data_IF_424785744079
#
_entry.id   IF_424785744079
#
_cell.length_a   1.000
_cell.length_b   1.000
_cell.length_c   1.000
_cell.angle_alpha   90.00
_cell.angle_beta   90.00
_cell.angle_gamma   90.00
#
_symmetry.space_group_name_H-M   'P 1'
#
loop_
_entity.id
_entity.type
_entity.pdbx_description
1 polymer ?
#
# COMPACT_ATOMS: atom_id res chain seq x y z
N UNK A 1 12.65 -6.14 0.68
CA UNK A 1 12.69 -7.13 1.90
C UNK A 1 11.51 -8.26 2.07
N UNK A 2 12.02 -9.95 2.41
CA UNK A 2 11.39 -10.86 2.56
C UNK A 2 9.60 -10.50 3.55
N UNK A 3 8.84 -11.47 3.24
CA UNK A 3 8.13 -11.49 4.26
C UNK A 3 8.56 -11.81 5.63
N UNK A 4 8.36 -11.17 6.68
CA UNK A 4 8.46 -12.04 8.20
C UNK A 4 7.14 -13.35 8.18
N UNK A 5 7.78 -14.23 8.43
CA UNK A 5 6.84 -15.63 8.93
C UNK A 5 6.61 -15.95 10.20
N UNK A 6 6.14 -16.24 11.59
CA UNK A 6 5.97 -16.94 12.77
C UNK A 6 5.15 -17.60 13.09
N UNK A 7 5.06 -18.41 13.82
CA UNK A 7 4.18 -19.48 14.23
C UNK A 7 3.74 -19.11 15.33
N UNK A 8 2.61 -18.24 15.79
CA UNK A 8 2.42 -17.82 17.62
C UNK A 8 1.23 -18.86 17.81
N UNK A 9 1.32 -19.14 19.39
CA UNK A 9 0.30 -19.97 20.28
C UNK A 9 -0.68 -18.77 20.69
N UNK A 10 -1.83 -19.34 20.60
CA UNK A 10 -3.20 -18.56 20.50
C UNK A 10 -3.42 -18.18 21.94
N UNK A 11 -2.92 -18.85 22.84
CA UNK A 11 -2.76 -18.95 24.46
C UNK A 11 -1.74 -19.13 24.96
N UNK A 12 -1.88 -18.82 26.03
CA UNK A 12 -0.97 -18.93 27.35
C UNK A 12 -0.23 -18.08 27.68
N UNK A 13 0.62 -17.90 29.34
CA UNK A 13 1.37 -16.37 29.76
C UNK A 13 2.89 -16.91 29.27
N UNK A 14 3.54 -17.65 28.74
CA UNK A 14 4.50 -17.87 28.21
C UNK A 14 4.49 -18.06 26.17
N UNK A 15 4.97 -16.89 25.78
CA UNK A 15 4.78 -17.31 24.42
C UNK A 15 5.92 -17.97 23.75
N UNK A 16 4.85 -19.34 23.22
CA UNK A 16 5.78 -20.18 22.14
C UNK A 16 5.86 -19.65 21.09
N UNK A 17 6.43 -18.95 20.66
CA UNK A 17 7.11 -18.72 19.06
C UNK A 17 7.64 -19.58 18.18
N UNK A 18 7.18 -20.20 17.55
CA UNK A 18 7.91 -20.96 16.39
C UNK A 18 8.32 -20.79 14.86
N UNK A 19 9.18 -21.39 14.36
CA UNK A 19 9.52 -20.99 12.73
C UNK A 19 7.99 -21.79 12.25
N UNK A 20 7.82 -20.80 10.89
CA UNK A 20 6.77 -20.75 10.49
C UNK A 20 6.90 -22.14 9.44
N UNK A 21 6.07 -22.85 8.82
CA UNK A 21 6.21 -24.44 8.45
C UNK A 21 6.96 -24.04 6.94
N UNK A 22 6.76 -22.62 6.66
CA UNK A 22 7.44 -22.05 4.76
C UNK A 22 7.73 -21.01 4.90
N UNK A 23 8.74 -20.39 4.28
CA UNK A 23 8.79 -19.43 3.98
C UNK A 23 8.41 -18.44 2.48
N UNK A 24 8.05 -16.94 2.52
CA UNK A 24 7.25 -16.11 1.57
C UNK A 24 8.27 -15.09 1.41
N UNK A 25 8.46 -14.38 0.23
CA UNK A 25 8.77 -12.89 -0.21
C UNK A 25 7.80 -12.22 0.05
N UNK A 26 6.29 -12.74 0.02
CA UNK A 26 5.30 -11.84 -0.04
C UNK A 26 4.10 -12.19 0.95
N UNK A 27 3.09 -11.15 1.04
CA UNK A 27 1.79 -11.76 1.88
C UNK A 27 1.33 -12.52 1.29
N UNK A 28 1.12 -12.10 -0.15
CA UNK A 28 0.59 -12.51 -1.24
C UNK A 28 1.07 -14.22 -1.64
N UNK A 29 2.36 -14.25 -1.75
CA UNK A 29 3.61 -15.87 -1.76
C UNK A 29 2.50 -16.80 -0.17
N UNK A 30 2.78 -15.94 0.66
CA UNK A 30 2.14 -16.62 2.11
C UNK A 30 0.86 -17.21 2.17
N UNK A 31 0.30 -16.43 1.69
CA UNK A 31 -1.58 -16.94 1.75
C UNK A 31 -2.25 -18.09 0.54
N UNK A 32 -0.72 -17.88 -0.78
CA UNK A 32 -0.98 -19.36 -1.72
C UNK A 32 -0.19 -20.49 -1.27
N UNK A 33 0.91 -20.48 -0.11
CA UNK A 33 1.40 -21.61 0.27
C UNK A 33 0.60 -22.00 1.42
N UNK A 34 -0.43 -21.12 1.91
CA UNK A 34 -1.64 -21.65 3.25
C UNK A 34 -2.27 -23.00 2.60
N UNK A 35 -2.01 -24.02 3.81
CA UNK A 35 -3.68 -25.17 3.73
C UNK A 35 -4.81 -24.37 3.24
N UNK A 36 -5.64 -25.02 2.90
CA UNK A 36 -7.28 -24.64 2.69
C UNK A 36 -7.58 -25.04 3.68
N UNK A 37 -9.15 -24.67 3.88
CA UNK A 37 -9.96 -24.58 4.82
C UNK A 37 -9.59 -23.86 6.11
N UNK A 38 -9.21 -23.19 6.40
CA UNK A 38 -8.68 -22.10 7.39
C UNK A 38 -9.66 -20.78 7.04
N UNK A 39 -9.32 -19.76 8.25
CA UNK A 39 -9.60 -18.60 8.51
C UNK A 39 -8.44 -17.01 8.60
N UNK A 40 -8.49 -16.34 7.86
CA UNK A 40 -7.65 -15.37 8.36
C UNK A 40 -8.11 -13.76 8.65
N UNK A 41 -7.39 -12.82 9.43
CA UNK A 41 -7.96 -11.42 8.86
C UNK A 41 -6.41 -11.11 8.27
N UNK A 42 -6.38 -9.49 8.59
CA UNK A 42 -5.42 -8.85 7.82
C UNK A 42 -5.69 -7.46 8.05
N UNK A 43 -4.89 -7.03 8.79
CA UNK A 43 -4.52 -5.19 9.17
C UNK A 43 -3.40 -4.85 8.97
N UNK A 44 -3.50 -3.48 9.04
CA UNK A 44 -2.27 -2.78 8.87
C UNK A 44 -1.80 -2.18 10.07
N UNK A 45 -0.41 -1.90 10.23
CA UNK A 45 -0.06 -0.85 11.17
C UNK A 45 0.62 0.47 10.63
N UNK A 46 -0.03 1.76 11.28
CA UNK A 46 0.51 2.94 10.16
C UNK A 46 0.34 4.09 11.90
N UNK A 47 0.98 5.19 11.21
CA UNK A 47 1.22 6.55 12.72
C UNK A 47 2.03 5.88 13.64
N UNK A 48 2.80 5.52 13.87
CA UNK A 48 3.49 4.68 15.04
C UNK A 48 3.29 3.44 15.60
N UNK A 49 2.98 2.29 14.74
CA UNK A 49 2.32 1.27 14.53
C UNK A 49 0.98 1.25 15.69
N UNK A 50 0.34 1.91 14.55
CA UNK A 50 -1.11 2.49 15.49
C UNK A 50 -1.96 0.87 14.29
N UNK A 51 -3.43 0.67 14.74
CA UNK A 51 -3.63 -0.40 14.63
C UNK A 51 -5.94 0.04 14.58
N UNK A 52 -6.35 0.06 13.09
CA UNK A 52 -7.58 0.88 13.31
C UNK A 52 -8.65 -0.33 13.54
N UNK A 53 -9.20 -0.07 14.95
CA UNK A 53 -9.91 -1.64 15.81
C UNK A 53 -9.34 -2.76 15.54
N UNK A 54 -7.98 -2.94 16.25
CA UNK A 54 -7.57 -4.42 15.92
C UNK A 54 -8.58 -5.56 17.14
N UNK A 55 -8.64 -4.62 18.28
CA UNK A 55 -10.07 -5.89 18.66
C UNK A 55 -11.37 -6.67 17.69
N UNK A 56 -11.86 -5.48 16.44
CA UNK A 56 -12.91 -6.25 15.41
C UNK A 56 -12.37 -7.04 14.43
N UNK A 57 -11.14 -6.77 14.37
CA UNK A 57 -10.22 -7.84 13.37
C UNK A 57 -10.20 -9.29 14.16
N UNK A 58 -10.04 -9.23 15.39
CA UNK A 58 -9.50 -10.53 16.20
C UNK A 58 -11.14 -11.33 16.45
N UNK A 59 -12.00 -10.29 16.73
CA UNK A 59 -13.44 -10.79 17.04
C UNK A 59 -14.11 -11.03 15.45
N UNK A 60 -13.80 -10.68 14.58
CA UNK A 60 -14.10 -11.25 12.94
C UNK A 60 -13.47 -12.59 13.25
N UNK A 61 -12.54 -12.87 13.04
CA UNK A 61 -11.43 -13.69 13.32
C UNK A 61 -11.90 -15.03 14.03
N UNK A 62 -12.18 -14.58 15.08
CA UNK A 62 -13.20 -15.49 16.05
C UNK A 62 -14.26 -16.20 15.63
N UNK A 63 -15.03 -14.96 15.05
CA UNK A 63 -16.85 -14.96 14.43
C UNK A 63 -16.41 -16.42 13.03
N UNK A 64 -15.67 -15.66 12.09
CA UNK A 64 -15.26 -16.51 11.39
C UNK A 64 -14.59 -18.22 11.22
N UNK A 65 -13.96 -18.03 12.39
CA UNK A 65 -13.43 -19.48 12.81
C UNK A 65 -14.72 -20.56 13.41
N UNK A 66 -15.34 -19.75 13.91
CA UNK A 66 -16.58 -20.64 14.84
C UNK A 66 -17.86 -20.86 13.42
N UNK A 67 -17.89 -20.08 12.90
CA UNK A 67 -18.60 -20.42 11.31
C UNK A 67 -18.54 -21.49 10.36
N UNK A 68 -16.95 -21.76 10.85
CA UNK A 68 -16.46 -22.88 9.80
C UNK A 68 -15.83 -24.12 11.17
N UNK A 69 -16.68 -24.05 12.35
CA UNK A 69 -16.59 -25.48 13.44
C UNK A 69 -15.01 -25.46 14.13
N UNK A 70 -14.35 -23.93 13.42
CA UNK A 70 -13.18 -24.26 14.98
C UNK A 70 -13.39 -23.57 15.94
N UNK A 71 -14.18 -24.41 16.47
CA UNK A 71 -14.87 -23.50 17.99
C UNK A 71 -13.75 -23.52 18.94
N UNK A 72 -13.03 -24.61 18.97
CA UNK A 72 -11.51 -24.54 20.09
C UNK A 72 -10.53 -22.84 19.98
N UNK A 73 -10.81 -22.34 18.65
CA UNK A 73 -9.85 -21.21 18.33
C UNK A 73 -10.18 -19.99 19.83
N UNK A 74 -9.31 -19.70 20.16
CA UNK A 74 -9.29 -19.00 20.99
C UNK A 74 -7.44 -17.92 20.76
N UNK A 75 -8.12 -16.70 21.36
CA UNK A 75 -6.59 -15.56 21.13
C UNK A 75 -6.61 -14.58 22.09
N UNK A 76 -5.65 -14.56 22.73
CA UNK A 76 -5.19 -13.22 23.38
C UNK A 76 -4.74 -12.14 22.52
N UNK A 77 -5.58 -10.99 22.60
CA UNK A 77 -5.23 -9.38 21.98
C UNK A 77 -3.84 -9.09 22.63
N UNK A 78 -3.11 -9.38 23.98
CA UNK A 78 -2.11 -9.01 24.46
C UNK A 78 -0.96 -9.77 24.02
N UNK A 79 -0.99 -11.28 23.80
CA UNK A 79 -0.28 -11.63 23.24
C UNK A 79 0.54 -11.62 21.99
N UNK A 80 -0.89 -11.38 20.89
CA UNK A 80 -0.51 -11.21 20.00
C UNK A 80 -0.27 -9.78 19.46
N UNK A 81 -0.62 -8.73 20.56
CA UNK A 81 0.23 -7.57 20.50
C UNK A 81 1.59 -7.69 20.51
N UNK A 82 2.40 -8.04 21.24
CA UNK A 82 3.25 -8.80 21.64
C UNK A 82 4.27 -9.15 20.89
N UNK A 83 4.07 -10.58 20.06
CA UNK A 83 4.44 -11.46 19.43
C UNK A 83 4.21 -10.60 18.22
N UNK A 84 3.45 -9.74 17.52
CA UNK A 84 3.40 -8.93 16.13
C UNK A 84 4.71 -8.18 16.56
N UNK A 85 4.69 -6.99 17.68
CA UNK A 85 5.80 -6.11 17.84
C UNK A 85 7.20 -6.70 18.11
N UNK A 86 7.30 -7.88 18.34
CA UNK A 86 8.64 -8.88 18.12
C UNK A 86 9.06 -9.14 17.00
N UNK A 87 8.06 -9.33 16.34
CA UNK A 87 8.00 -10.13 14.95
C UNK A 87 8.77 -8.83 14.10
N UNK A 88 7.99 -7.42 14.12
CA UNK A 88 8.65 -6.31 13.47
C UNK A 88 9.65 -6.14 13.42
N UNK A 89 10.19 -5.84 14.86
CA UNK A 89 11.73 -5.52 15.48
C UNK A 89 12.41 -6.52 15.18
N UNK A 90 12.38 -7.77 15.13
CA UNK A 90 13.46 -8.63 14.18
C UNK A 90 13.28 -8.36 12.97
N UNK A 91 12.38 -8.07 11.99
CA UNK A 91 12.34 -7.90 10.45
C UNK A 91 12.92 -6.41 10.41
N UNK A 92 13.10 -5.58 11.30
CA UNK A 92 12.98 -4.06 11.41
C UNK A 92 11.86 -3.58 10.13
N UNK A 93 10.56 -4.13 10.64
CA UNK A 93 9.67 -3.69 10.05
C UNK A 93 9.24 -2.25 10.95
N UNK A 94 9.65 -1.07 10.29
CA UNK A 94 8.58 -0.20 10.91
C UNK A 94 7.08 0.04 10.64
N UNK A 95 6.75 -0.09 9.85
CA UNK A 95 5.14 -0.16 9.65
C UNK A 95 4.51 -1.73 8.67
N UNK A 96 3.97 -2.32 8.98
CA UNK A 96 3.55 -3.61 8.46
C UNK A 96 2.04 -3.83 8.21
N UNK A 97 1.96 -4.48 7.11
CA UNK A 97 0.67 -5.31 6.77
C UNK A 97 0.46 -6.82 7.65
N UNK A 98 0.09 -6.96 8.33
CA UNK A 98 -0.13 -7.90 9.07
C UNK A 98 -1.69 -8.84 8.54
N UNK A 99 -0.92 -10.26 8.42
CA UNK A 99 -2.04 -11.36 8.14
C UNK A 99 -1.86 -12.19 9.24
N UNK A 100 -2.90 -12.41 9.94
CA UNK A 100 -3.11 -13.66 10.72
C UNK A 100 -4.11 -14.80 10.04
N UNK A 101 -3.74 -15.86 10.31
CA UNK A 101 -4.05 -17.25 9.65
C UNK A 101 -4.04 -18.45 10.95
N UNK A 102 -5.41 -18.96 10.81
CA UNK A 102 -5.80 -19.95 11.54
C UNK A 102 -5.65 -21.66 10.82
N UNK A 103 -5.65 -22.07 11.10
CA UNK A 103 -6.22 -24.08 10.44
C UNK A 103 -6.30 -24.76 11.30
N UNK A 104 -7.45 -25.24 11.09
CA UNK A 104 -8.84 -26.27 11.85
C UNK A 104 -7.76 -27.77 12.18
N UNK A 105 -6.46 -28.15 11.86
CA UNK A 105 -5.65 -29.09 12.15
C UNK A 105 -5.06 -28.63 13.18
N UNK A 106 -4.59 -27.04 13.30
CA UNK A 106 -3.69 -26.67 14.42
C UNK A 106 -4.37 -25.07 14.98
N UNK A 107 -5.85 -25.26 15.76
CA UNK A 107 -6.42 -24.08 15.94
C UNK A 107 -5.76 -23.39 17.49
N UNK A 108 -4.97 -23.99 17.44
CA UNK A 108 -3.96 -23.22 19.13
C UNK A 108 -2.99 -22.81 18.76
N UNK A 109 -2.73 -22.31 17.00
CA UNK A 109 -1.61 -21.66 16.55
C UNK A 109 -1.86 -20.58 15.37
N UNK A 110 -1.39 -19.55 15.93
CA UNK A 110 -1.95 -18.64 14.57
C UNK A 110 -0.25 -17.97 13.59
N UNK A 111 -1.17 -18.32 12.50
CA UNK A 111 0.69 -17.55 11.80
C UNK A 111 0.40 -16.33 10.94
N UNK A 112 1.30 -15.91 11.60
CA UNK A 112 1.69 -14.26 11.73
C UNK A 112 2.44 -14.43 10.53
N UNK A 113 2.10 -13.54 9.45
CA UNK A 113 2.44 -13.12 8.36
C UNK A 113 2.92 -11.62 8.16
N UNK A 114 3.56 -11.02 8.30
CA UNK A 114 4.42 -9.42 8.26
C UNK A 114 4.64 -8.87 6.71
N UNK A 115 4.18 -8.41 5.83
CA UNK A 115 5.17 -7.52 4.90
C UNK A 115 5.25 -5.87 5.40
N UNK A 116 6.15 -5.14 4.87
CA UNK A 116 6.29 -3.86 5.01
C UNK A 116 4.73 -3.10 4.17
N UNK A 117 4.65 -2.17 4.94
CA UNK A 117 3.14 -1.26 4.47
C UNK A 117 3.55 -0.01 4.21
N UNK A 118 3.77 0.25 2.77
CA UNK A 118 4.07 2.26 2.65
C UNK A 118 2.57 2.81 2.95
N UNK A 119 1.62 2.25 2.74
CA UNK A 119 0.44 3.27 3.46
C UNK A 119 -0.44 2.83 2.70
N UNK A 120 -1.84 3.06 2.16
CA UNK A 120 -3.17 3.22 1.37
C UNK A 120 -2.26 3.91 0.07
N UNK A 121 -3.16 2.96 -1.13
CA UNK A 121 -2.52 3.29 -2.81
C UNK A 121 -3.00 5.00 -2.81
N UNK A 122 -1.96 5.59 -2.81
CA UNK A 122 -2.44 7.15 -3.39
C UNK A 122 -2.58 7.31 -4.54
N UNK A 123 -2.38 7.10 -5.58
CA UNK A 123 -2.30 7.15 -6.97
C UNK A 123 -3.88 6.50 -7.56
N UNK A 124 -3.91 5.38 -6.88
CA UNK A 124 -5.86 4.59 -7.19
C UNK A 124 -6.52 5.59 -6.29
N UNK A 125 -5.97 6.06 -5.22
CA UNK A 125 -7.07 7.06 -4.44
C UNK A 125 -7.09 8.09 -4.84
N UNK A 126 -6.55 8.98 -5.73
CA UNK A 126 -6.89 9.97 -6.39
C UNK A 126 -7.00 10.46 -7.80
N UNK A 127 -7.04 9.00 -8.87
CA UNK A 127 -7.11 9.18 -9.89
C UNK A 127 -8.50 7.53 -10.04
N UNK A 128 -8.92 7.55 -9.27
CA UNK A 128 -9.43 5.87 -9.31
C UNK A 128 -9.06 4.86 -10.15
N UNK A 129 -9.72 3.33 -9.91
CA UNK A 129 -9.44 2.71 -10.65
C UNK A 129 -10.54 2.05 -11.30
N UNK A 130 -10.00 0.81 -12.46
CA UNK A 130 -10.96 -0.16 -13.18
C UNK A 130 -11.39 -1.59 -12.80
N UNK A 131 -12.38 -1.41 -12.84
CA UNK A 131 -13.22 -2.87 -12.43
C UNK A 131 -13.55 -3.58 -13.21
N UNK A 132 -14.02 -5.05 -13.39
CA UNK A 132 -14.49 -5.97 -14.06
C UNK A 132 -15.69 -6.65 -13.18
N UNK A 133 -16.92 -7.05 -13.12
CA UNK A 133 -17.92 -7.71 -12.95
C UNK A 133 -17.47 -9.22 -13.10
N UNK A 134 -17.86 -9.76 -12.22
CA UNK A 134 -17.72 -11.84 -12.39
C UNK A 134 -19.03 -11.80 -12.34
N UNK A 135 -20.01 -12.26 -13.48
CA UNK A 135 -21.23 -12.97 -13.10
C UNK A 135 -21.23 -14.44 -12.30
N UNK A 136 -22.12 -14.35 -11.35
CA UNK A 136 -22.61 -15.91 -10.52
C UNK A 136 -21.40 -16.37 -10.03
N UNK A 137 -20.81 -14.98 -9.17
CA UNK A 137 -19.26 -15.48 -8.36
C UNK A 137 -20.06 -15.11 -6.71
N UNK A 138 -20.60 -14.75 -6.39
CA UNK A 138 -21.06 -14.96 -5.05
C UNK A 138 -20.32 -15.94 -3.91
N UNK A 139 -19.51 -15.18 -3.03
CA UNK A 139 -19.01 -16.34 -2.17
C UNK A 139 -20.35 -17.29 -1.20
N UNK A 140 -19.88 -18.39 -1.31
CA UNK A 140 -20.52 -19.51 -0.35
C UNK A 140 -21.07 -19.07 1.00
N UNK A 141 -19.76 -18.91 1.88
CA UNK A 141 -19.80 -18.52 3.02
C UNK A 141 -19.20 -16.86 2.82
N UNK A 142 -19.57 -15.88 2.79
CA UNK A 142 -19.42 -14.23 2.75
C UNK A 142 -19.15 -13.70 3.85
N UNK A 143 -19.81 -14.67 5.12
CA UNK A 143 -19.82 -13.78 6.65
C UNK A 143 -18.35 -14.29 6.98
N UNK A 144 -18.02 -15.10 6.99
CA UNK A 144 -16.67 -16.42 6.92
C UNK A 144 -15.41 -15.49 6.00
N UNK A 145 -14.38 -15.09 7.25
CA UNK A 145 -13.05 -15.19 5.99
C UNK A 145 -12.13 -15.98 5.75
N UNK A 146 -12.53 -16.78 4.77
CA UNK A 146 -11.96 -18.11 4.44
C UNK A 146 -10.82 -17.82 3.42
N UNK A 147 -9.70 -19.27 3.84
CA UNK A 147 -8.61 -19.13 3.14
C UNK A 147 -8.62 -19.45 1.68
N UNK A 148 -9.73 -20.47 1.75
CA UNK A 148 -10.13 -20.93 0.17
C UNK A 148 -10.27 -19.96 -0.87
N UNK A 149 -11.28 -19.13 -0.15
CA UNK A 149 -11.72 -18.13 -1.31
C UNK A 149 -10.43 -17.15 -1.74
N UNK A 150 -9.25 -17.70 -0.92
CA UNK A 150 -8.23 -16.48 -2.07
C UNK A 150 -7.44 -17.85 -3.11
N UNK A 151 -7.90 -18.78 -2.62
CA UNK A 151 -7.38 -19.71 -3.83
C UNK A 151 -8.55 -19.27 -5.28
N UNK A 152 -9.88 -19.73 -4.78
CA UNK A 152 -10.89 -19.33 -5.63
C UNK A 152 -10.36 -17.76 -6.68
N UNK A 153 -10.24 -16.51 -5.89
CA UNK A 153 -10.25 -15.24 -6.41
C UNK A 153 -9.06 -15.49 -7.11
N UNK A 154 -7.62 -16.35 -7.35
CA UNK A 154 -6.66 -16.34 -7.62
C UNK A 154 -6.36 -16.69 -9.48
N UNK A 155 -7.87 -17.63 -9.21
CA UNK A 155 -8.35 -17.99 -11.11
C UNK A 155 -8.62 -16.78 -12.12
N UNK A 156 -9.41 -15.85 -11.01
CA UNK A 156 -9.81 -14.51 -11.50
C UNK A 156 -8.66 -13.71 -12.33
N UNK A 157 -8.74 -14.36 -13.54
CA UNK A 157 -7.12 -13.63 -14.84
C UNK A 157 -8.24 -12.85 -15.69
N UNK A 158 -7.53 -11.20 -16.01
CA UNK A 158 -8.05 -10.42 -16.71
C UNK A 158 -6.99 -9.33 -16.79
N UNK A 159 -5.99 -8.71 -17.63
CA UNK A 159 -5.16 -7.94 -18.09
C UNK A 159 -5.69 -6.35 -17.58
N UNK A 160 -5.22 -5.72 -16.93
CA UNK A 160 -5.94 -4.07 -16.34
C UNK A 160 -6.88 -4.11 -15.12
N UNK A 161 -7.59 -5.33 -14.77
CA UNK A 161 -8.38 -5.40 -14.11
C UNK A 161 -7.69 -5.11 -12.15
N UNK A 162 -8.41 -3.90 -11.53
CA UNK A 162 -7.53 -3.55 -10.56
C UNK A 162 -8.29 -4.81 -9.14
N UNK A 163 -9.69 -4.79 -9.22
CA UNK A 163 -10.68 -5.55 -8.63
C UNK A 163 -12.01 -6.36 -9.57
N UNK A 164 -12.33 -7.19 -9.16
CA UNK A 164 -13.67 -8.39 -9.58
C UNK A 164 -14.86 -8.01 -8.31
N UNK A 165 -15.88 -7.56 -9.24
CA UNK A 165 -17.16 -7.22 -8.15
C UNK A 165 -17.92 -8.72 -8.98
N UNK A 166 -18.27 -9.24 -7.68
CA UNK A 166 -18.76 -10.01 -7.41
C UNK A 166 -20.48 -10.06 -7.52
N UNK A 167 -20.85 -10.74 -8.55
CA UNK A 167 -22.17 -10.56 -9.01
C UNK A 167 -23.08 -11.84 -8.24
N UNK A 168 -24.38 -12.23 -7.31
CA UNK A 168 -25.36 -12.86 -7.23
C UNK A 168 -25.55 -13.48 -8.44
N UNK A 169 -27.02 -14.18 -7.99
CA UNK A 169 -27.77 -15.28 -9.41
C UNK A 169 -28.69 -14.64 -10.14
N UNK A 170 -29.08 -13.23 -9.15
CA UNK A 170 -29.99 -12.00 -9.45
C UNK A 170 -29.16 -10.69 -10.44
N UNK A 171 -27.97 -11.00 -10.62
CA UNK A 171 -27.05 -9.64 -11.31
C UNK A 171 -26.99 -8.80 -10.42
N UNK A 172 -27.07 -9.20 -9.19
CA UNK A 172 -26.71 -7.87 -8.14
C UNK A 172 -25.30 -7.82 -7.49
N UNK A 173 -24.67 -6.64 -7.74
CA UNK A 173 -23.32 -6.63 -7.31
C UNK A 173 -22.98 -6.71 -6.04
N UNK A 174 -22.80 -7.63 -5.21
CA UNK A 174 -22.35 -7.67 -3.58
C UNK A 174 -21.20 -7.04 -3.32
N UNK A 175 -20.03 -7.36 -3.62
CA UNK A 175 -18.93 -7.08 -2.82
C UNK A 175 -17.44 -7.40 -3.69
N UNK A 176 -16.73 -6.44 -3.68
CA UNK A 176 -15.74 -6.97 -4.28
C UNK A 176 -14.83 -8.33 -4.16
N UNK A 177 -13.63 -8.87 -5.00
CA UNK A 177 -13.02 -10.11 -4.40
C UNK A 177 -11.94 -10.32 -3.44
N UNK A 178 -11.82 -8.81 -3.12
CA UNK A 178 -11.21 -8.64 -1.70
C UNK A 178 -11.59 -7.35 -1.08
N UNK A 179 -12.81 -6.61 -1.14
CA UNK A 179 -13.36 -5.66 -1.11
C UNK A 179 -14.70 -5.52 -0.85
N UNK A 180 -15.27 -4.43 -0.20
CA UNK A 180 -16.82 -4.24 -0.46
C UNK A 180 -17.07 -2.87 -1.44
N UNK A 181 -18.07 -3.22 -1.75
CA UNK A 181 -18.52 -1.97 -2.94
C UNK A 181 -19.68 -1.23 -2.48
N UNK A 182 -19.81 -0.06 -3.40
CA UNK A 182 -20.25 1.05 -3.09
C UNK A 182 -20.63 1.82 -4.06
N UNK A 183 -22.14 2.14 -4.39
CA UNK A 183 -22.21 2.96 -5.43
C UNK A 183 -23.42 4.14 -5.12
N UNK A 184 -22.87 5.40 -6.32
CA UNK A 184 -23.70 6.27 -5.57
C UNK A 184 -24.71 6.71 -6.81
N UNK A 185 -26.14 6.48 -6.75
CA UNK A 185 -27.37 6.84 -7.70
C UNK A 185 -27.90 7.91 -7.35
N UNK A 186 -28.67 8.01 -8.55
CA UNK A 186 -29.91 9.32 -8.01
C UNK A 186 -31.21 8.56 -6.78
N UNK A 187 -31.23 9.64 -6.09
CA UNK A 187 -32.28 8.76 -5.19
C UNK A 187 -33.79 9.38 -5.98
N UNK A 188 -34.64 8.39 -5.64
CA UNK A 188 -35.67 8.61 -6.22
C UNK A 188 -36.74 9.89 -5.36
N UNK A 189 -36.05 10.01 -4.04
CA UNK A 189 -36.52 11.15 -3.52
C UNK A 189 -36.11 12.68 -3.63
N UNK A 190 -35.07 12.43 -4.93
CA UNK A 190 -34.31 13.23 -5.30
C UNK A 190 -33.10 13.60 -4.25
N UNK A 191 -31.79 13.91 -5.04
CA UNK A 191 -30.19 14.25 -4.86
C UNK A 191 -29.68 12.55 -4.76
N UNK A 192 -28.74 11.95 -4.13
CA UNK A 192 -27.77 11.32 -4.38
C UNK A 192 -28.29 10.50 -3.14
N UNK A 193 -28.01 8.83 -3.46
CA UNK A 193 -28.21 7.45 -2.57
C UNK A 193 -26.56 7.22 -2.81
N UNK A 194 -26.30 6.22 -1.40
CA UNK A 194 -25.24 5.11 -1.13
C UNK A 194 -26.24 3.98 -1.35
N UNK A 195 -25.87 3.18 -2.33
CA UNK A 195 -26.05 1.70 -2.67
C UNK A 195 -25.08 1.06 -2.23
N UNK A 196 -25.04 -0.26 -0.88
CA UNK A 196 -24.42 -1.53 -0.93
C UNK A 196 -25.51 -2.54 -0.64
N UNK A 197 -24.50 -3.68 -0.71
CA UNK A 197 -25.31 -4.93 -0.08
C UNK A 197 -25.47 -5.17 1.51
N UNK A 198 -26.38 -5.30 1.31
CA UNK A 198 -26.70 -5.08 3.08
C UNK A 198 -26.41 -6.60 3.58
N UNK A 199 -26.85 -7.52 2.73
CA UNK A 199 -26.16 -9.11 2.91
C UNK A 199 -25.57 -9.84 2.07
N UNK A 200 -25.28 -11.21 2.52
CA UNK A 200 -24.15 -11.99 1.20
C UNK A 200 -22.76 -11.34 0.66
N UNK A 201 -22.38 -10.46 2.04
CA UNK A 201 -20.83 -9.53 1.60
C UNK A 201 -20.44 -9.97 3.10
N UNK A 202 -18.91 -9.86 3.33
CA UNK A 202 -18.18 -10.07 4.54
C UNK A 202 -18.72 -8.49 5.29
N UNK A 203 -18.60 -8.69 6.76
CA UNK A 203 -18.81 -7.41 7.35
C UNK A 203 -17.21 -6.99 7.60
N UNK A 204 -16.90 -6.09 6.63
CA UNK A 204 -15.47 -5.14 6.45
C UNK A 204 -15.41 -4.23 7.79
N UNK A 205 -14.41 -4.17 8.65
CA UNK A 205 -13.96 -3.54 9.27
C UNK A 205 -14.05 -1.75 8.48
N UNK A 206 -13.66 -2.00 7.64
CA UNK A 206 -13.55 -0.34 6.65
C UNK A 206 -14.91 -0.32 6.21
N UNK A 207 -15.54 -1.12 6.05
CA UNK A 207 -17.47 -1.17 5.95
C UNK A 207 -17.76 -0.69 7.05
N UNK A 208 -17.75 -0.90 7.58
CA UNK A 208 -18.31 -0.49 9.14
C UNK A 208 -18.29 0.64 9.50
N UNK A 209 -17.11 1.37 9.23
CA UNK A 209 -16.49 3.18 9.69
C UNK A 209 -16.91 3.70 8.03
N UNK A 210 -16.66 3.20 6.95
CA UNK A 210 -17.84 3.84 5.71
C UNK A 210 -19.73 4.16 6.26
N UNK A 211 -19.77 3.15 6.67
CA UNK A 211 -21.55 3.29 6.79
C UNK A 211 -22.16 3.99 8.06
N UNK A 212 -20.73 4.03 9.27
CA UNK A 212 -21.04 5.08 10.21
C UNK A 212 -20.24 6.85 9.51
N UNK A 213 -19.62 6.85 8.67
CA UNK A 213 -19.40 8.67 8.00
C UNK A 213 -20.45 8.84 6.84
N UNK A 214 -20.90 7.92 6.05
CA UNK A 214 -21.91 8.16 5.06
C UNK A 214 -23.12 8.58 5.48
N UNK A 215 -23.47 8.21 7.00
CA UNK A 215 -25.09 8.45 7.50
C UNK A 215 -25.09 10.10 7.11
N UNK A 216 -23.64 10.92 8.07
CA UNK A 216 -23.74 12.53 7.71
C UNK A 216 -23.64 12.92 6.50
N UNK A 217 -23.24 11.93 5.23
CA UNK A 217 -22.61 12.77 4.29
C UNK A 217 -24.21 12.41 3.03
N UNK A 218 -24.70 11.63 2.76
CA UNK A 218 -25.61 10.26 1.98
C UNK A 218 -27.09 9.91 2.28
N UNK A 219 -27.92 9.69 2.00
CA UNK A 219 -28.45 8.32 2.25
C UNK A 219 -27.89 7.42 2.46
N UNK A 220 -27.97 6.60 3.12
CA UNK A 220 -28.01 4.76 2.84
C UNK A 220 -29.00 3.72 3.22
N UNK A 221 -28.77 3.39 1.73
CA UNK A 221 -29.74 1.92 1.22
C UNK A 221 -28.90 0.53 1.48
N UNK A 222 -29.33 -0.22 2.46
CA UNK A 222 -28.52 -1.66 2.06
C UNK A 222 -29.25 -2.27 0.86
N UNK A 223 -29.06 -2.12 -0.16
CA UNK A 223 -30.12 -3.01 -0.88
C UNK A 223 -28.61 -2.51 -1.83
N UNK A 224 -28.08 -3.80 -2.82
CA UNK A 224 -27.30 -4.17 -3.97
C UNK A 224 -27.55 -3.31 -5.09
N UNK A 225 -26.91 -2.82 -5.89
CA UNK A 225 -27.32 -2.02 -7.15
C UNK A 225 -27.00 -3.47 -8.20
N UNK A 226 -28.03 -3.50 -9.35
CA UNK A 226 -28.05 -4.44 -10.22
C UNK A 226 -27.01 -4.22 -11.25
N UNK A 227 -26.90 -4.95 -12.30
CA UNK A 227 -25.65 -4.96 -12.91
C UNK A 227 -25.82 -4.15 -14.24
N UNK A 228 -27.18 -4.34 -14.62
CA UNK A 228 -27.89 -3.26 -15.50
C UNK A 228 -28.12 -1.77 -15.42
N UNK A 229 -27.91 -1.16 -13.75
CA UNK A 229 -27.85 -0.06 -13.49
C UNK A 229 -26.30 0.61 -13.80
N UNK A 230 -25.04 -0.35 -14.16
CA UNK A 230 -23.85 -0.28 -13.37
C UNK A 230 -23.40 1.12 -14.42
N UNK A 231 -24.54 1.40 -15.62
CA UNK A 231 -23.51 2.12 -16.63
C UNK A 231 -24.20 3.63 -16.35
N UNK A 232 -25.36 3.76 -15.52
CA UNK A 232 -26.07 4.77 -14.79
C UNK A 232 -26.17 5.53 -13.28
N UNK A 233 -24.83 5.07 -12.60
CA UNK A 233 -24.10 5.10 -11.85
C UNK A 233 -23.55 6.47 -11.94
N UNK A 234 -23.53 7.33 -10.70
CA UNK A 234 -22.44 8.74 -10.94
C UNK A 234 -21.35 8.50 -9.95
N UNK A 235 -21.38 7.56 -9.13
CA UNK A 235 -19.90 7.72 -8.67
C UNK A 235 -20.01 5.85 -8.01
N UNK A 236 -18.33 5.51 -7.62
CA UNK A 236 -19.06 4.08 -6.95
C UNK A 236 -17.27 4.08 -6.54
N UNK A 237 -17.32 2.73 -5.62
CA UNK A 237 -16.12 2.85 -5.03
C UNK A 237 -16.28 1.66 -4.22
N UNK A 238 -14.98 1.04 -3.73
CA UNK A 238 -14.63 -0.02 -2.63
C UNK A 238 -13.84 -0.04 -1.38
N UNK A 239 -13.85 -0.48 -0.85
CA UNK A 239 -13.73 -0.18 0.73
C UNK A 239 -12.89 -1.88 0.90
N UNK A 240 -11.71 -1.58 1.92
CA UNK A 240 -10.43 -2.66 2.79
C UNK A 240 -9.58 -2.09 3.53
N UNK A 241 -9.74 -2.94 5.01
CA UNK A 241 -8.95 -2.59 5.96
C UNK A 241 -7.36 -1.63 5.71
N UNK A 242 -6.63 -2.20 4.42
CA UNK A 242 -5.33 -1.67 3.76
C UNK A 242 -5.38 -0.59 2.75
N UNK A 243 -6.77 -0.71 2.14
CA UNK A 243 -6.64 0.74 1.81
C UNK A 243 -7.41 1.63 1.44
N UNK A 244 -8.09 1.72 2.24
CA UNK A 244 -9.38 3.12 2.75
C UNK A 244 -10.64 2.32 1.92
N UNK A 245 -10.64 3.51 1.43
CA UNK A 245 -11.80 3.98 0.05
C UNK A 245 -10.98 4.28 -1.23
N UNK A 246 -11.24 2.90 -1.71
CA UNK A 246 -10.50 3.20 -3.59
C UNK A 246 -11.83 3.73 -4.23
N UNK A 247 -11.78 5.07 -5.36
CA UNK A 247 -12.76 5.40 -6.55
C UNK A 247 -12.63 4.64 -6.95
N UNK A 248 -14.18 3.93 -7.88
CA UNK A 248 -13.87 3.25 -9.32
C UNK A 248 -14.44 3.98 -10.50
N UNK A 249 -13.95 4.38 -11.40
CA UNK A 249 -14.47 5.24 -12.00
C UNK A 249 -14.52 4.26 -13.58
N UNK A 250 -14.50 2.95 -13.46
CA UNK A 250 -14.29 2.62 -15.06
C UNK A 250 -15.09 0.72 -14.27
N UNK A 251 -16.34 0.35 -14.75
CA UNK A 251 -16.62 -0.84 -14.57
C UNK A 251 -16.90 -1.70 -15.58
N UNK A 252 -16.67 -2.52 -16.18
CA UNK A 252 -16.74 -3.54 -17.40
C UNK A 252 -16.41 -2.59 -18.97
N UNK A 253 -15.57 -2.07 -18.68
CA UNK A 253 -14.84 -1.03 -19.57
C UNK A 253 -15.97 0.54 -20.11
N UNK A 254 -16.62 0.65 -19.17
CA UNK A 254 -17.64 1.88 -19.44
C UNK A 254 -17.36 2.39 -17.78
N UNK A 255 -17.33 3.68 -18.53
CA UNK A 255 -17.04 5.03 -17.43
C UNK A 255 -18.35 5.44 -16.38
N UNK A 256 -17.69 5.64 -14.60
CA UNK A 256 -18.43 5.69 -13.77
C UNK A 256 -18.62 6.99 -14.06
N UNK A 257 -20.07 7.82 -14.08
CA UNK A 257 -20.10 8.62 -13.72
C UNK A 257 -19.22 9.77 -15.09
N UNK A 258 -18.27 10.50 -15.02
CA UNK A 258 -17.35 11.20 -15.91
C UNK A 258 -15.82 10.84 -15.87
N UNK A 259 -15.57 9.56 -15.47
CA UNK A 259 -14.55 8.78 -15.44
C UNK A 259 -13.46 9.12 -14.97
N UNK A 260 -13.87 10.45 -13.72
CA UNK A 260 -13.01 10.66 -12.31
C UNK A 260 -13.55 10.57 -11.09
N UNK A 261 -12.69 10.40 -9.97
CA UNK A 261 -13.54 10.16 -9.09
C UNK A 261 -14.50 11.53 -8.24
N UNK A 262 -15.63 11.24 -7.60
CA UNK A 262 -16.77 12.13 -7.63
C UNK A 262 -16.50 12.81 -6.47
N UNK A 263 -17.11 13.88 -6.06
CA UNK A 263 -17.04 14.83 -5.29
C UNK A 263 -17.93 14.05 -3.79
N UNK A 264 -18.90 13.24 -3.97
CA UNK A 264 -19.29 12.41 -2.68
C UNK A 264 -18.36 11.36 -2.17
N UNK A 265 -17.81 10.75 -3.23
CA UNK A 265 -16.58 9.56 -2.68
C UNK A 265 -15.44 10.45 -2.26
N UNK A 266 -14.80 11.52 -3.06
CA UNK A 266 -13.50 11.74 -1.95
C UNK A 266 -14.06 12.30 -0.58
N UNK A 267 -15.06 13.39 -0.17
CA UNK A 267 -15.53 13.31 0.59
C UNK A 267 -16.17 12.37 1.83
N UNK A 268 -15.99 11.16 1.24
CA UNK A 268 -16.21 9.98 2.07
C UNK A 268 -15.22 9.35 1.99
N UNK A 269 -13.82 9.91 1.88
CA UNK A 269 -12.44 9.40 1.69
C UNK A 269 -11.91 10.26 2.87
N UNK A 270 -12.03 11.45 3.13
CA UNK A 270 -11.73 12.53 3.76
C UNK A 270 -12.62 12.10 5.21
N UNK A 271 -13.43 11.93 5.71
CA UNK A 271 -14.34 11.52 6.64
C UNK A 271 -13.54 10.14 6.83
N UNK A 272 -13.52 9.40 5.89
CA UNK A 272 -12.98 8.01 6.40
C UNK A 272 -11.60 7.94 7.21
N UNK A 273 -10.46 8.44 6.51
CA UNK A 273 -9.54 8.59 6.98
C UNK A 273 -9.16 9.67 8.40
N UNK A 274 -10.38 10.74 8.39
CA UNK A 274 -10.65 11.21 9.91
C UNK A 274 -10.73 9.78 11.10
N UNK A 275 -11.69 9.63 10.62
CA UNK A 275 -12.28 8.58 11.34
C UNK A 275 -11.70 7.49 11.79
N UNK A 276 -10.81 6.72 10.90
CA UNK A 276 -9.60 5.94 10.86
C UNK A 276 -9.03 5.99 11.57
N UNK A 277 -8.43 7.43 11.69
CA UNK A 277 -7.29 7.77 12.27
C UNK A 277 -7.90 8.10 14.32
N UNK A 278 -8.52 8.17 14.21
CA UNK A 278 -9.42 8.50 16.03
C UNK A 278 -9.26 7.01 16.50
N UNK A 279 -10.35 5.98 15.35
CA UNK A 279 -9.77 5.11 15.82
C UNK A 279 -9.37 3.85 16.06
N UNK A 280 -7.75 4.57 15.51
CA UNK A 280 -6.70 3.85 15.38
C UNK A 280 -5.88 3.75 16.60
N UNK A 281 -6.00 2.36 17.72
CA UNK A 281 -5.13 2.25 18.62
C UNK A 281 -3.51 2.10 18.56
N UNK A 282 -2.60 1.90 19.49
CA UNK A 282 -1.79 1.81 19.58
C UNK A 282 -0.80 -0.15 19.54
N UNK A 283 -0.39 -0.37 18.67
CA UNK A 283 -0.04 -2.07 18.89
C UNK A 283 0.12 -2.46 19.69
N UNK A 284 1.57 -1.91 20.23
CA UNK A 284 1.98 -2.09 21.49
C UNK A 284 1.94 -1.06 22.22
N UNK A 285 1.33 -1.24 23.80
CA UNK A 285 1.24 -0.27 25.09
C UNK A 285 3.25 -0.35 25.57
N UNK A 286 3.23 0.80 26.06
CA UNK A 286 4.66 0.94 26.70
C UNK A 286 4.47 0.07 27.80
N UNK A 287 5.28 -1.04 27.67
CA UNK A 287 5.89 -1.81 28.63
C UNK A 287 6.39 -1.16 29.87
N UNK A 288 5.42 -1.01 30.94
CA UNK A 288 5.57 -0.24 32.47
C UNK A 288 6.75 -0.78 32.93
N UNK A 289 8.26 -0.30 32.34
CA UNK A 289 9.50 -0.34 33.58
C UNK A 289 8.79 0.74 34.45
N UNK A 290 9.13 -0.54 35.57
CA UNK A 290 9.22 0.14 36.86
C UNK A 290 9.79 1.31 37.24
N UNK A 291 9.48 2.29 38.45
CA UNK A 291 9.48 3.05 39.38
C UNK A 291 10.83 3.44 39.97
N UNK A 292 11.72 4.07 39.28
CA UNK A 292 13.15 4.20 39.99
C UNK A 292 13.65 5.40 39.29
N UNK A 293 12.93 6.58 40.05
CA UNK A 293 14.15 7.80 40.61
C UNK A 293 14.44 8.51 39.83
N UNK A 294 13.41 10.30 39.56
CA UNK A 294 13.80 11.49 40.15
C UNK A 294 14.75 11.98 38.55
N UNK A 295 14.36 13.22 38.39
CA UNK A 295 14.89 15.08 38.20
C UNK A 295 15.01 15.16 36.72
N UNK A 296 13.47 15.54 35.85
CA UNK A 296 13.78 16.51 35.18
C UNK A 296 11.91 16.75 35.11
N UNK A 297 11.68 18.17 35.17
CA UNK A 297 10.39 18.71 35.20
C UNK A 297 9.73 18.12 34.28
N UNK A 298 8.48 18.24 34.65
CA UNK A 298 7.04 17.48 33.87
C UNK A 298 6.86 17.84 32.52
N UNK A 299 7.02 19.22 32.18
CA UNK A 299 7.26 20.03 31.14
C UNK A 299 8.18 20.07 30.15
N UNK A 300 9.23 19.67 30.73
CA UNK A 300 10.12 19.53 29.83
C UNK A 300 10.51 18.41 29.36
N UNK A 301 10.05 17.35 30.24
CA UNK A 301 9.74 15.60 29.41
C UNK A 301 8.49 15.53 28.58
N UNK A 302 7.75 15.98 28.78
CA UNK A 302 6.61 15.88 27.90
C UNK A 302 6.82 17.34 26.17
N UNK A 303 7.21 17.91 26.81
CA UNK A 303 7.78 18.59 25.34
C UNK A 303 9.22 18.11 24.31
N UNK A 304 9.77 17.39 25.50
CA UNK A 304 10.56 16.38 24.31
C UNK A 304 10.20 15.20 23.67
N UNK A 305 9.25 14.45 24.59
CA UNK A 305 8.40 13.68 23.74
C UNK A 305 7.57 14.18 22.92
N UNK A 306 7.37 15.01 22.53
CA UNK A 306 6.13 15.48 21.18
C UNK A 306 7.07 16.07 20.53
N UNK A 307 8.41 16.85 20.86
CA UNK A 307 9.09 16.59 19.46
C UNK A 307 10.11 15.41 18.92
N UNK A 308 10.27 14.58 19.78
CA UNK A 308 10.45 13.17 19.43
C UNK A 308 9.51 12.37 18.17
N UNK A 309 8.56 12.54 19.10
CA UNK A 309 6.86 11.93 18.21
C UNK A 309 6.62 12.62 16.90
N UNK A 310 6.99 13.85 16.96
CA UNK A 310 6.96 14.90 15.84
C UNK A 310 7.75 14.60 14.57
N UNK A 311 9.23 14.67 15.45
CA UNK A 311 10.12 14.20 14.63
C UNK A 311 10.41 12.98 13.81
N UNK A 312 9.37 12.06 14.20
CA UNK A 312 9.63 10.78 14.43
C UNK A 312 8.19 10.34 13.24
N UNK A 313 7.10 10.81 13.28
CA UNK A 313 6.40 11.01 12.49
C UNK A 313 6.62 12.21 11.14
N UNK A 314 7.57 12.95 11.29
CA UNK A 314 8.07 13.64 9.77
C UNK A 314 9.13 12.76 9.42
N UNK A 315 9.97 11.90 9.76
CA UNK A 315 10.82 10.96 9.29
C UNK A 315 10.09 9.51 8.87
N UNK A 316 9.00 9.02 9.42
CA UNK A 316 8.21 8.21 9.00
C UNK A 316 7.65 8.38 7.51
N UNK A 317 6.80 9.57 7.62
CA UNK A 317 6.25 10.54 6.11
C UNK A 317 7.35 10.80 5.29
N UNK A 318 8.53 10.94 5.39
CA UNK A 318 9.85 11.06 4.63
C UNK A 318 10.28 9.52 4.04
N UNK A 319 10.39 8.71 4.68
CA UNK A 319 10.69 7.19 4.92
C UNK A 319 9.65 6.64 3.23
N UNK A 320 8.25 6.98 3.98
CA UNK A 320 7.22 6.29 2.71
C UNK A 320 7.17 7.27 1.46
N UNK A 321 7.26 8.13 1.40
CA UNK A 321 7.86 9.19 0.10
C UNK A 321 8.67 8.54 -0.63
N UNK A 322 10.18 8.23 -0.04
CA UNK A 322 11.29 7.63 -0.61
C UNK A 322 11.04 6.16 -1.33
N UNK A 323 10.25 5.26 -0.49
CA UNK A 323 9.91 4.01 -0.49
C UNK A 323 9.44 4.13 -1.63
N UNK A 324 8.40 4.67 -1.51
CA UNK A 324 6.86 4.91 -3.21
C UNK A 324 7.45 5.07 -3.97
N UNK A 325 8.86 6.13 -4.14
CA UNK A 325 9.73 6.68 -5.36
C UNK A 325 10.31 5.52 -6.22
N UNK A 326 11.19 4.89 -4.94
CA UNK A 326 11.61 3.37 -5.14
C UNK A 326 11.37 2.29 -5.91
N UNK A 327 9.85 1.75 -4.93
CA UNK A 327 9.07 0.93 -5.65
C UNK A 327 8.56 1.20 -7.37
N UNK A 328 7.82 2.68 -7.12
CA UNK A 328 7.41 2.64 -8.65
C UNK A 328 8.42 2.95 -9.67
N UNK A 329 9.89 3.29 -9.54
CA UNK A 329 10.78 3.12 -10.13
C UNK A 329 11.20 1.43 -10.61
N UNK A 330 10.75 0.96 -9.98
CA UNK A 330 11.21 -0.77 -9.84
C UNK A 330 10.24 -1.63 -10.44
N UNK A 331 9.25 -0.89 -10.24
CA UNK A 331 7.67 -1.61 -11.26
C UNK A 331 7.97 -1.26 -12.69
N UNK A 332 8.51 0.17 -13.18
CA UNK A 332 8.77 0.79 -14.51
C UNK A 332 9.30 -0.84 -15.33
N UNK A 333 10.61 -0.90 -14.68
CA UNK A 333 11.84 -1.31 -14.84
C UNK A 333 11.38 -3.04 -15.16
N UNK A 334 9.80 -3.38 -14.46
CA UNK A 334 9.34 -4.99 -14.49
C UNK A 334 8.33 -4.85 -15.49
N UNK A 335 7.69 -4.23 -16.32
CA UNK A 335 6.74 -4.02 -16.74
C UNK A 335 6.99 -4.08 -18.17
N UNK A 336 5.83 -4.60 -18.92
CA UNK A 336 6.02 -4.56 -20.64
C UNK A 336 5.26 -3.48 -21.27
N UNK A 337 4.22 -2.46 -20.59
CA UNK A 337 4.27 -1.15 -20.57
C UNK A 337 4.82 0.28 -20.31
N UNK A 338 6.03 0.12 -20.79
CA UNK A 338 7.27 0.81 -20.30
C UNK A 338 6.32 2.83 -20.29
N UNK A 339 5.76 3.40 -21.60
CA UNK A 339 5.99 4.47 -22.25
C UNK A 339 5.03 4.75 -20.37
N UNK A 340 4.00 4.12 -20.10
CA UNK A 340 2.51 5.08 -19.28
C UNK A 340 3.28 5.27 -17.87
N UNK A 341 4.24 4.03 -17.39
CA UNK A 341 4.34 3.64 -16.00
C UNK A 341 5.41 4.41 -16.01
N UNK A 342 6.49 5.03 -17.10
CA UNK A 342 8.14 5.78 -16.71
C UNK A 342 7.11 7.21 -16.55
N UNK A 343 6.10 7.71 -16.84
CA UNK A 343 5.66 8.77 -16.77
C UNK A 343 5.40 9.24 -15.36
N UNK A 344 4.45 8.02 -15.02
CA UNK A 344 4.08 8.25 -13.39
C UNK A 344 5.03 8.24 -12.51
N UNK A 345 6.34 7.43 -12.74
CA UNK A 345 7.43 7.39 -11.92
C UNK A 345 8.17 9.10 -11.68
N UNK A 346 8.07 9.36 -12.80
CA UNK A 346 8.50 11.46 -13.03
C UNK A 346 7.72 11.65 -12.25
N UNK A 347 7.13 11.69 -12.65
CA UNK A 347 5.85 12.37 -12.17
C UNK A 347 5.80 12.67 -10.21
N UNK A 348 5.76 11.26 -10.12
CA UNK A 348 5.97 11.65 -8.16
C UNK A 348 7.18 11.84 -8.13
N UNK A 349 8.78 11.68 -8.80
CA UNK A 349 9.68 12.16 -8.48
C UNK A 349 9.62 13.74 -8.36
N UNK A 350 8.99 14.38 -9.12
CA UNK A 350 8.90 15.76 -9.12
C UNK A 350 8.07 16.28 -7.77
N UNK A 351 7.33 15.51 -7.39
CA UNK A 351 6.24 15.76 -6.07
C UNK A 351 7.43 15.72 -4.56
N UNK A 352 8.18 15.01 -4.50
CA UNK A 352 9.05 14.87 -3.54
C UNK A 352 10.40 15.67 -3.46
N UNK A 353 11.05 15.67 -5.11
CA UNK A 353 12.23 16.53 -5.27
C UNK A 353 12.36 17.43 -6.30
N UNK A 354 11.82 18.46 -6.60
CA UNK A 354 11.77 19.39 -7.43
C UNK A 354 13.58 18.85 -8.72
N UNK A 355 13.33 18.85 -9.90
CA UNK A 355 13.79 19.06 -10.77
C UNK A 355 13.84 19.46 -11.76
N UNK A 356 14.81 19.77 -12.68
CA UNK A 356 14.61 20.79 -14.20
C UNK A 356 14.31 19.24 -15.31
N UNK A 357 15.17 18.52 -15.40
CA UNK A 357 15.28 17.22 -16.05
C UNK A 357 15.57 16.10 -15.65
N UNK A 358 14.84 15.12 -16.11
CA UNK A 358 14.71 13.74 -15.35
C UNK A 358 14.59 12.35 -16.58
N UNK A 359 15.00 11.80 -16.21
CA UNK A 359 15.21 10.45 -16.78
C UNK A 359 15.36 9.07 -15.96
N UNK A 360 14.58 7.80 -16.23
CA UNK A 360 14.28 6.25 -16.16
C UNK A 360 14.99 5.50 -16.74
N UNK A 361 16.60 4.85 -16.21
CA UNK A 361 17.33 3.79 -17.24
C UNK A 361 17.13 2.97 -16.67
N UNK A 362 17.42 1.47 -17.27
CA UNK A 362 17.23 -0.03 -17.17
C UNK A 362 18.93 -0.04 -17.31
N UNK A 363 19.94 -1.00 -16.56
CA UNK A 363 20.43 -1.46 -16.47
C UNK A 363 20.32 -2.94 -17.35
N UNK A 364 21.53 -3.01 -18.39
CA UNK A 364 21.31 -3.98 -20.01
C UNK A 364 22.48 -4.51 -19.78
N UNK A 365 23.10 -5.31 -19.22
CA UNK A 365 24.55 -5.47 -19.11
C UNK A 365 25.50 -4.47 -18.74
N UNK A 366 26.35 -3.86 -19.12
CA UNK A 366 27.45 -2.46 -18.58
C UNK A 366 26.96 -1.31 -19.15
N UNK A 367 25.74 -1.41 -19.55
CA UNK A 367 25.03 -0.15 -20.17
C UNK A 367 23.82 0.29 -19.37
N UNK A 368 23.67 1.54 -18.70
CA UNK A 368 22.47 2.16 -18.74
C UNK A 368 21.72 2.52 -20.15
N UNK A 369 20.12 2.30 -19.90
CA UNK A 369 20.00 2.47 -21.40
C UNK A 369 18.52 3.41 -21.04
N UNK A 370 18.23 4.47 -21.44
CA UNK A 370 17.00 5.56 -21.17
C UNK A 370 15.86 5.17 -21.79
N UNK A 371 15.05 4.67 -20.97
CA UNK A 371 13.36 4.25 -21.50
C UNK A 371 12.72 5.34 -21.17
N UNK A 372 12.96 6.53 -20.30
CA UNK A 372 11.67 7.77 -20.75
C UNK A 372 12.36 9.38 -19.89
N UNK A 373 11.47 10.11 -19.90
CA UNK A 373 12.31 11.20 -18.85
C UNK A 373 11.26 12.23 -18.94
N UNK A 374 11.07 13.28 -18.37
CA UNK A 374 10.63 14.43 -18.38
C UNK A 374 11.86 15.89 -18.11
N UNK A 375 11.16 16.88 -18.64
CA UNK A 375 11.79 18.41 -18.51
C UNK A 375 12.40 18.81 -20.44
N UNK A 376 12.85 17.29 -20.63
CA UNK A 376 13.32 17.79 -22.14
C UNK A 376 12.61 18.05 -22.83
N UNK A 377 13.13 19.09 -23.97
CA UNK A 377 12.67 20.16 -24.92
C UNK A 377 12.86 19.01 -26.20
N UNK A 378 13.51 18.19 -26.69
CA UNK A 378 13.94 16.98 -27.54
C UNK A 378 14.02 15.91 -26.38
N UNK A 379 12.77 15.12 -26.01
CA UNK A 379 12.93 13.83 -25.41
C UNK A 379 13.23 12.65 -26.21
N UNK A 380 12.84 13.02 -27.37
CA UNK A 380 12.91 12.11 -28.62
C UNK A 380 14.47 11.75 -28.84
N UNK A 381 15.43 12.63 -28.87
CA UNK A 381 16.74 12.65 -28.95
C UNK A 381 17.41 11.88 -27.29
N UNK A 382 16.65 11.65 -26.12
CA UNK A 382 16.87 11.26 -25.04
C UNK A 382 16.71 10.11 -24.95
N UNK A 383 15.47 9.71 -25.31
CA UNK A 383 15.06 8.08 -25.08
C UNK A 383 15.88 6.90 -26.03
N UNK A 384 16.76 6.13 -25.18
CA UNK A 384 17.53 5.32 -25.99
C UNK A 384 18.97 5.36 -26.29
N UNK A 385 19.39 6.28 -25.44
CA UNK A 385 20.87 6.50 -25.29
C UNK A 385 21.35 5.57 -24.12
N UNK A 386 22.68 5.07 -24.32
CA UNK A 386 23.07 4.39 -23.78
C UNK A 386 24.34 4.56 -22.76
N UNK A 387 24.41 4.72 -21.47
CA UNK A 387 25.48 5.25 -20.48
C UNK A 387 26.30 4.21 -20.08
N UNK A 388 27.26 4.16 -20.60
CA UNK A 388 28.35 3.18 -20.03
C UNK A 388 28.71 2.72 -18.61
N UNK A 389 28.28 1.54 -18.31
CA UNK A 389 28.83 1.42 -16.40
C UNK A 389 29.36 0.00 -16.47
N UNK A 390 30.14 0.29 -15.91
CA UNK A 390 31.36 1.41 -15.04
C UNK A 390 31.50 2.40 -16.59
N UNK A 391 31.78 3.59 -16.00
CA UNK A 391 32.16 4.15 -16.80
C UNK A 391 33.08 6.08 -16.20
N UNK A 392 33.29 6.75 -16.85
CA UNK A 392 33.98 7.97 -16.27
C UNK A 392 32.60 8.67 -16.26
N UNK A 393 31.28 8.51 -15.50
CA UNK A 393 29.99 9.46 -15.40
C UNK A 393 29.83 9.31 -14.20
N UNK A 394 28.76 10.18 -13.85
CA UNK A 394 27.98 10.30 -12.24
C UNK A 394 27.45 8.75 -12.06
N UNK A 395 26.43 8.39 -12.90
CA UNK A 395 26.03 6.96 -12.94
C UNK A 395 26.45 5.69 -12.20
N UNK A 396 27.50 5.84 -12.51
CA UNK A 396 28.48 4.01 -12.50
C UNK A 396 28.81 4.11 -10.24
N UNK A 397 28.86 5.51 -9.99
CA UNK A 397 29.01 5.72 -8.82
C UNK A 397 27.76 5.13 -7.62
N UNK A 398 26.45 5.54 -8.87
CA UNK A 398 25.24 5.51 -8.13
C UNK A 398 24.97 3.78 -8.13
N UNK A 399 25.35 3.41 -9.32
CA UNK A 399 25.27 1.83 -9.44
C UNK A 399 26.05 1.50 -8.31
N UNK A 400 27.12 1.59 -8.23
CA UNK A 400 28.30 0.60 -7.54
C UNK A 400 27.56 0.92 -5.79
N UNK A 401 27.60 2.21 -5.52
CA UNK A 401 27.06 2.61 -3.83
C UNK A 401 25.77 1.41 -3.75
N UNK A 402 25.21 1.47 -4.63
CA UNK A 402 23.81 0.98 -4.53
C UNK A 402 22.97 1.87 -3.37
N UNK A 403 23.44 3.08 -3.45
CA UNK A 403 22.29 3.94 -2.66
C UNK A 403 22.34 5.55 -3.57
N UNK A 404 21.45 6.27 -3.31
CA UNK A 404 21.44 7.70 -3.89
C UNK A 404 23.03 8.47 -3.34
N UNK A 405 23.57 9.33 -5.10
CA UNK A 405 24.56 9.67 -5.17
C UNK A 405 24.33 11.16 -5.68
N UNK A 406 24.57 12.11 -5.15
CA UNK A 406 24.58 13.32 -5.49
C UNK A 406 26.10 14.54 -6.19
N UNK A 407 25.75 14.84 -6.78
CA UNK A 407 26.97 15.91 -6.98
C UNK A 407 26.87 16.91 -7.45
N UNK A 408 26.94 17.81 -6.72
CA UNK A 408 26.93 19.53 -6.17
C UNK A 408 26.77 20.33 -7.75
N UNK A 409 28.45 20.10 -7.80
CA UNK A 409 28.82 20.86 -9.13
C UNK A 409 29.41 19.72 -10.45
N UNK A 410 28.74 19.16 -11.42
CA UNK A 410 29.07 18.11 -12.03
C UNK A 410 30.08 18.49 -13.17
N UNK A 411 29.93 19.60 -13.28
CA UNK A 411 31.20 20.55 -14.47
C UNK A 411 32.51 19.95 -13.91
N UNK A 412 32.58 20.37 -12.50
CA UNK A 412 33.67 20.01 -11.67
C UNK A 412 34.53 18.37 -11.57
N UNK A 413 33.31 17.85 -11.85
CA UNK A 413 33.70 16.46 -11.04
C UNK A 413 33.58 15.06 -12.99
N UNK A 414 32.21 16.07 -13.67
CA UNK A 414 32.97 15.08 -14.93
C UNK A 414 32.19 15.86 -15.92
N UNK A 415 33.24 16.81 -16.42
CA UNK A 415 33.04 18.32 -17.35
C UNK A 415 32.81 17.52 -18.85
N UNK A 416 32.73 15.72 -19.01
CA UNK A 416 32.37 15.12 -20.43
C UNK A 416 31.25 14.78 -20.37
N UNK A 417 30.17 15.31 -19.10
CA UNK A 417 28.60 14.82 -19.04
C UNK A 417 27.71 15.94 -18.26
N UNK A 418 28.09 17.15 -19.05
CA UNK A 418 27.85 17.81 -18.32
C UNK A 418 26.40 18.76 -19.50
N UNK A 419 26.51 18.27 -21.03
CA UNK A 419 25.65 18.60 -21.97
C UNK A 419 25.24 17.48 -22.31
N UNK A 420 23.94 17.41 -22.53
CA UNK A 420 23.22 16.12 -22.87
C UNK A 420 21.89 16.57 -23.57
N UNK A 421 21.63 16.10 -24.97
CA UNK A 421 20.52 16.39 -26.10
C UNK A 421 20.25 18.17 -25.80
N UNK A 422 21.45 19.19 -25.80
CA UNK A 422 21.40 20.57 -25.61
C UNK A 422 20.90 21.09 -24.20
N UNK A 423 20.58 20.65 -23.01
CA UNK A 423 20.48 21.09 -21.89
C UNK A 423 21.86 20.99 -21.16
N UNK A 424 21.94 21.91 -20.21
CA UNK A 424 23.58 22.00 -19.59
C UNK A 424 22.91 21.51 -18.13
N UNK A 425 23.43 20.62 -17.78
CA UNK A 425 23.04 19.78 -16.05
C UNK A 425 24.38 20.36 -15.39
N UNK A 426 24.20 21.24 -14.42
CA UNK A 426 25.02 21.82 -13.64
C UNK A 426 25.21 20.93 -11.85
N UNK A 427 24.11 20.56 -11.51
CA UNK A 427 23.57 19.53 -10.41
C UNK A 427 23.13 18.09 -10.62
N UNK A 428 23.36 16.71 -10.01
CA UNK A 428 22.65 15.69 -10.54
C UNK A 428 22.55 14.83 -8.98
N UNK A 429 21.49 14.25 -9.39
CA UNK A 429 21.33 13.03 -8.18
C UNK A 429 20.73 11.81 -8.85
N UNK A 430 21.50 10.81 -8.85
CA UNK A 430 20.95 9.22 -9.21
C UNK A 430 20.51 8.24 -8.13
N UNK A 431 19.25 8.01 -8.45
CA UNK A 431 18.59 6.59 -7.39
C UNK A 431 18.62 5.25 -7.85
N UNK A 432 19.35 4.56 -7.41
CA UNK A 432 19.74 2.91 -7.98
C UNK A 432 18.02 2.45 -7.94
N UNK A 433 17.65 1.67 -8.75
CA UNK A 433 16.78 1.09 -8.73
C UNK A 433 17.22 -0.39 -8.37
N UNK A 434 16.14 -0.81 -7.35
CA UNK A 434 16.62 -1.97 -6.75
C UNK A 434 15.65 -3.04 -6.45
N UNK A 435 15.46 -4.15 -6.67
CA UNK A 435 14.63 -5.66 -6.71
C UNK A 435 15.31 -6.51 -6.73
N UNK A 436 14.80 -7.09 -5.46
CA UNK A 436 15.68 -8.66 -4.84
C UNK A 436 17.04 -8.58 -4.99
N UNK A 437 17.36 -7.64 -3.80
CA UNK A 437 18.70 -6.96 -4.13
C UNK A 437 20.08 -6.96 -5.59
N UNK A 438 19.26 -6.84 -6.46
CA UNK A 438 19.75 -6.36 -7.70
C UNK A 438 19.62 -5.44 -8.35
N UNK A 439 20.57 -4.18 -8.31
CA UNK A 439 20.59 -3.03 -9.15
C UNK A 439 20.01 -3.76 -10.44
N UNK A 440 18.99 -2.96 -11.09
CA UNK A 440 17.85 -2.98 -12.31
C UNK A 440 18.53 -1.73 -13.04
N UNK A 441 18.31 -0.94 -12.34
CA UNK A 441 18.71 0.17 -13.17
C UNK A 441 18.62 2.01 -12.32
N UNK A 442 18.11 3.11 -12.70
CA UNK A 442 18.87 4.22 -12.30
C UNK A 442 17.74 5.53 -12.66
N UNK A 443 17.20 5.99 -11.84
CA UNK A 443 16.27 7.09 -11.48
C UNK A 443 17.36 8.39 -11.45
N UNK A 444 17.45 9.09 -12.20
CA UNK A 444 18.72 10.27 -12.64
C UNK A 444 17.77 11.64 -12.47
N UNK A 445 17.83 12.44 -11.59
CA UNK A 445 17.37 13.75 -11.74
C UNK A 445 18.48 14.73 -11.34
N UNK A 446 18.59 15.64 -12.87
CA UNK A 446 18.99 17.00 -12.88
C UNK A 446 18.89 18.58 -12.72
N UNK A 447 19.70 19.31 -12.64
CA UNK A 447 19.17 20.97 -12.98
C UNK A 447 20.26 21.49 -12.97
N UNK A 448 19.76 22.26 -14.01
CA UNK A 448 20.91 23.72 -14.40
C UNK A 448 21.56 24.60 -12.85
N UNK A 449 21.39 24.49 -11.88
CA UNK A 449 21.89 24.95 -10.85
C UNK A 449 22.69 24.40 -10.38
N UNK A 450 23.56 24.96 -9.73
CA UNK A 450 24.58 24.12 -8.96
C UNK A 450 24.26 23.72 -7.75
N UNK A 451 25.05 23.16 -6.56
CA UNK A 451 24.61 22.46 -5.57
C UNK A 451 22.76 22.25 -4.85
N UNK A 452 22.20 22.30 -6.43
CA UNK A 452 20.37 22.30 -6.26
C UNK A 452 20.03 21.15 -5.34
N UNK A 453 20.35 20.04 -5.04
CA UNK A 453 20.40 19.05 -4.52
C UNK A 453 20.78 19.21 -3.13
N UNK A 454 20.19 19.62 -2.00
CA UNK A 454 20.07 19.83 -0.59
C UNK A 454 20.74 17.92 0.52
N UNK A 455 21.14 18.25 1.55
CA UNK A 455 21.53 17.01 2.18
C UNK A 455 19.70 16.39 2.96
N UNK A 456 18.77 17.48 2.90
CA UNK A 456 17.19 17.30 2.58
C UNK A 456 16.99 16.20 1.63
N UNK A 457 16.88 16.79 0.41
CA UNK A 457 16.21 15.57 -0.76
C UNK A 457 17.10 14.62 -0.88
N UNK A 458 18.96 14.26 -0.52
CA UNK A 458 19.78 13.51 -0.70
C UNK A 458 18.65 12.35 0.25
N UNK A 459 18.44 12.98 1.69
CA UNK A 459 18.10 11.66 2.64
C UNK A 459 16.19 11.17 1.93
N UNK A 460 15.55 12.58 1.44
CA UNK A 460 14.26 11.91 0.73
C UNK A 460 14.59 10.63 -0.38
N UNK A 461 15.71 10.56 -1.23
CA UNK A 461 16.30 9.76 -2.13
C UNK A 461 16.73 8.31 -1.93
N UNK A 462 17.58 8.27 -0.49
CA UNK A 462 17.85 7.46 0.45
C UNK A 462 16.89 6.68 1.30
N UNK A 463 16.09 7.05 1.95
CA UNK A 463 14.87 6.30 2.50
C UNK A 463 14.36 5.63 1.63
#
# INVERSE_FOLDING_TARGET
MSCALRLVAAIGHEPSVRPAPFSAGSLTEAARLEAPGGVYAVFSTWHGRRVVRLGHHLDRLRDSAHRLGIDSFELSADLLRREVCLVMDEAGIAEGKVRLSVHPDDPRSVLVAIEPYPGPPVYEREHGVACMTRARSARDNPLAKQTDWLKTRDTFTADGVYEWLLTDSRDRVLEGSSSNFYAIVDDPAGGALLQTAGDGVLSGIARSIVLEVASSEVPVSLVPVRTDRLASLREAFMSSSTRGIVPIVRIDGRDVGNGVPGPITRRLMHRYDERALELAEPLCTAVGVGAGRAGATDDQQTRLVQALDQARAEAEEQAQEAEALRMAGAIVASTLDVDRTVQLVLDQALNVVPYDTATVQLLRGNELEVIGGNGWDDLSAIVGLRIPCPGNNPHSAAIEHRSPTVYGDLMREFPAFTSIGGTTISSWLGIPLIVHDEVIGLLALDSTSIDFFTAKQIRLAAA
#
